data_IF_896677880119
#
_entry.id   IF_896677880119
#
_cell.length_a   1.000
_cell.length_b   1.000
_cell.length_c   1.000
_cell.angle_alpha   90.00
_cell.angle_beta   90.00
_cell.angle_gamma   90.00
#
_symmetry.space_group_name_H-M   'P 1'
#
loop_
_entity.id
_entity.type
_entity.pdbx_description
1 polymer ?
#
# COMPACT_ATOMS: atom_id res chain seq x y z
N UNK A 1 4.97 4.31 -2.76
CA UNK A 1 6.05 3.69 -3.75
C UNK A 1 7.27 4.52 -4.19
N UNK A 2 7.27 5.76 -3.98
CA UNK A 2 8.09 6.74 -4.42
C UNK A 2 8.67 7.88 -3.59
N UNK A 3 9.60 7.46 -2.33
CA UNK A 3 10.35 8.69 -1.93
C UNK A 3 11.69 8.59 -2.43
N UNK A 4 11.57 9.40 -2.73
CA UNK A 4 13.12 9.93 -3.18
C UNK A 4 14.13 9.56 -2.09
N UNK A 5 14.04 9.82 -0.99
CA UNK A 5 14.89 9.60 0.27
C UNK A 5 15.05 7.83 0.38
N UNK A 6 13.87 7.07 0.53
CA UNK A 6 13.84 5.96 0.22
C UNK A 6 14.42 5.29 -0.77
N UNK A 7 14.43 5.76 -2.22
CA UNK A 7 15.18 5.12 -3.05
C UNK A 7 16.25 5.17 -3.26
N UNK A 8 16.95 6.58 -2.71
CA UNK A 8 18.50 6.75 -2.71
C UNK A 8 18.97 5.72 -1.61
N UNK A 9 18.72 5.51 -0.81
CA UNK A 9 18.71 4.85 0.78
C UNK A 9 19.11 3.19 0.15
N UNK A 10 17.48 2.74 -0.51
CA UNK A 10 18.20 1.33 -1.13
C UNK A 10 19.31 1.07 -2.01
N UNK A 11 19.65 2.03 -2.80
CA UNK A 11 20.54 2.05 -4.02
C UNK A 11 21.88 2.42 -3.15
N UNK A 12 22.00 3.60 -2.27
CA UNK A 12 23.23 3.53 -1.60
C UNK A 12 23.85 2.38 -0.57
N UNK A 13 22.81 1.86 0.24
CA UNK A 13 23.11 0.57 0.81
C UNK A 13 23.33 -0.91 0.10
N UNK A 14 22.61 -0.64 -1.45
CA UNK A 14 22.93 -2.21 -2.22
C UNK A 14 24.58 -1.71 -2.62
N UNK A 15 25.10 -0.45 -2.96
CA UNK A 15 26.47 -0.24 -3.11
C UNK A 15 27.52 -0.18 -1.68
N UNK A 16 26.90 -0.25 -0.87
CA UNK A 16 27.78 -0.25 0.32
C UNK A 16 27.59 -1.86 0.43
N UNK A 17 27.12 -2.74 -0.07
CA UNK A 17 26.73 -4.33 -0.41
C UNK A 17 25.91 -4.54 1.06
N UNK A 18 25.24 -3.66 1.73
CA UNK A 18 23.91 -4.44 2.58
C UNK A 18 22.91 -4.68 1.52
N UNK A 19 22.18 -5.81 2.61
CA UNK A 19 21.08 -6.39 2.25
C UNK A 19 19.68 -5.63 2.49
N UNK A 20 19.66 -5.53 1.60
CA UNK A 20 17.71 -4.39 1.66
C UNK A 20 16.33 -5.09 1.36
N UNK A 21 15.86 -5.02 1.67
CA UNK A 21 14.28 -5.09 2.08
C UNK A 21 13.56 -3.79 1.65
N UNK A 22 12.46 -4.09 0.54
CA UNK A 22 11.50 -2.60 -0.02
C UNK A 22 9.90 -3.53 0.87
N UNK A 23 8.90 -2.36 1.11
CA UNK A 23 8.15 -2.52 1.90
C UNK A 23 7.32 -1.76 0.80
N UNK A 24 6.34 -2.38 -0.11
CA UNK A 24 5.56 -1.97 -1.25
C UNK A 24 3.96 -1.69 -0.31
N UNK A 25 3.41 -0.75 -0.24
CA UNK A 25 2.12 -0.26 0.39
C UNK A 25 1.01 0.23 -1.17
N UNK A 26 1.88 0.20 -2.01
CA UNK A 26 1.03 0.99 -3.21
C UNK A 26 0.24 0.66 -4.15
N UNK A 27 -0.75 0.96 -5.17
CA UNK A 27 -1.27 -0.12 -6.22
C UNK A 27 -0.98 1.28 -7.24
N UNK A 28 -0.69 1.07 -8.34
CA UNK A 28 -0.36 1.70 -9.66
C UNK A 28 -0.49 1.35 -10.85
N UNK A 29 -1.03 2.40 -11.55
CA UNK A 29 -1.79 1.98 -12.93
C UNK A 29 -0.75 1.40 -14.03
N UNK A 30 -0.97 1.45 -15.09
CA UNK A 30 -0.17 0.34 -16.42
C UNK A 30 -0.49 1.53 -17.57
N UNK A 31 -1.71 2.37 -17.37
CA UNK A 31 -1.95 2.78 -19.00
C UNK A 31 -1.52 4.39 -19.06
N UNK A 32 -1.40 5.30 -18.13
CA UNK A 32 -1.27 6.46 -18.53
C UNK A 32 0.23 6.63 -18.41
N UNK A 33 0.79 8.41 -19.08
CA UNK A 33 1.97 8.40 -19.18
C UNK A 33 2.95 8.40 -17.77
N UNK A 34 2.36 9.01 -17.28
CA UNK A 34 2.89 9.03 -15.71
C UNK A 34 3.18 7.34 -15.43
N UNK A 35 2.16 7.01 -15.34
CA UNK A 35 2.27 5.86 -14.57
C UNK A 35 3.38 4.71 -15.62
N UNK A 36 3.66 5.00 -16.59
CA UNK A 36 4.67 3.99 -17.85
C UNK A 36 5.77 4.62 -17.28
N UNK A 37 6.19 5.63 -17.02
CA UNK A 37 7.54 6.49 -16.74
C UNK A 37 7.62 6.24 -14.86
N UNK A 38 6.39 6.13 -14.49
CA UNK A 38 7.22 5.46 -12.93
C UNK A 38 6.92 4.66 -12.71
N UNK A 39 6.60 3.29 -13.42
CA UNK A 39 6.56 1.90 -13.39
C UNK A 39 8.10 1.61 -14.13
N UNK A 40 8.59 2.28 -14.76
CA UNK A 40 10.35 2.19 -15.23
C UNK A 40 11.23 2.43 -14.41
N UNK A 41 10.53 3.65 -13.20
CA UNK A 41 12.11 4.18 -11.86
C UNK A 41 11.65 2.80 -10.87
N UNK A 42 10.50 2.32 -11.12
CA UNK A 42 10.29 1.09 -9.84
C UNK A 42 11.13 0.12 -10.38
N UNK A 43 11.22 -0.51 -11.31
CA UNK A 43 11.91 -1.46 -11.73
C UNK A 43 13.34 -1.01 -11.62
N UNK A 44 13.53 0.19 -11.81
CA UNK A 44 15.11 0.51 -11.77
C UNK A 44 15.47 0.29 -10.37
N UNK A 45 14.83 1.17 -9.23
CA UNK A 45 15.23 1.15 -8.27
C UNK A 45 15.33 -0.04 -7.00
N UNK A 46 14.25 -0.63 -7.96
CA UNK A 46 13.86 -2.33 -7.25
C UNK A 46 15.09 -3.54 -7.69
N UNK A 47 15.64 -3.00 -9.23
CA UNK A 47 16.72 -4.11 -9.50
C UNK A 47 18.04 -4.52 -8.18
N UNK A 48 17.83 -3.46 -7.59
CA UNK A 48 18.92 -3.71 -6.89
C UNK A 48 18.42 -4.48 -4.80
N UNK A 49 17.30 -4.75 -5.22
CA UNK A 49 16.83 -4.76 -3.90
C UNK A 49 17.26 -6.27 -3.52
N UNK A 50 17.12 -6.87 -2.46
CA UNK A 50 17.47 -8.33 -1.67
C UNK A 50 15.73 -8.89 -1.76
N UNK A 51 15.28 -8.33 -1.36
CA UNK A 51 13.20 -8.59 -0.59
C UNK A 51 12.55 -7.74 -0.93
N UNK A 52 11.15 -8.18 -1.06
CA UNK A 52 9.98 -7.02 -1.43
C UNK A 52 9.20 -7.58 -0.64
N UNK A 53 8.77 -6.98 0.40
CA UNK A 53 7.02 -7.48 1.41
C UNK A 53 6.06 -6.39 0.90
N UNK A 54 5.01 -6.97 0.14
CA UNK A 54 3.39 -6.31 0.20
C UNK A 54 3.00 -6.62 0.97
N UNK A 55 1.62 -5.38 1.43
CA UNK A 55 0.70 -5.71 2.30
C UNK A 55 -0.19 -6.48 1.79
N UNK A 56 -0.71 -6.87 0.10
CA UNK A 56 -1.78 -7.94 -0.10
C UNK A 56 -1.04 -8.12 -1.13
N UNK A 57 -1.82 -9.55 -1.54
CA UNK A 57 -1.70 -10.45 -3.01
C UNK A 57 -1.95 -9.75 -4.28
N UNK A 58 -2.71 -8.68 -3.95
CA UNK A 58 -3.30 -7.96 -4.98
C UNK A 58 -1.77 -6.59 -5.34
N UNK A 59 -1.23 -6.33 -3.96
CA UNK A 59 -0.28 -5.67 -4.04
C UNK A 59 1.32 -6.46 -4.82
N UNK A 60 1.18 -7.76 -4.40
CA UNK A 60 2.56 -8.44 -4.59
C UNK A 60 1.96 -8.53 -6.33
N UNK A 61 1.15 -8.90 -6.72
CA UNK A 61 0.70 -9.19 -8.11
C UNK A 61 1.09 -7.75 -9.13
N UNK A 62 0.90 -6.47 -8.32
CA UNK A 62 0.89 -5.43 -9.07
C UNK A 62 1.98 -5.00 -8.83
N UNK A 63 2.69 -5.03 -7.95
CA UNK A 63 4.74 -4.72 -7.66
C UNK A 63 5.56 -5.78 -8.45
N UNK A 64 5.35 -6.93 -8.73
CA UNK A 64 6.02 -8.15 -9.46
C UNK A 64 5.79 -7.56 -11.01
N UNK A 65 4.63 -7.61 -11.55
CA UNK A 65 4.26 -6.74 -12.94
C UNK A 65 4.99 -5.45 -13.03
N UNK A 66 4.90 -4.54 -12.43
CA UNK A 66 5.42 -3.16 -12.86
C UNK A 66 7.23 -3.40 -12.52
N UNK A 67 7.55 -4.09 -11.24
CA UNK A 67 9.18 -4.12 -11.61
C UNK A 67 9.71 -5.23 -12.48
N UNK A 68 8.92 -6.09 -12.82
CA UNK A 68 9.62 -7.30 -13.24
C UNK A 68 10.06 -8.31 -12.84
N UNK A 69 10.03 -8.27 -11.27
CA UNK A 69 10.56 -8.95 -9.91
C UNK A 69 9.90 -10.54 -10.18
N UNK A 70 10.94 -11.02 -9.61
CA UNK A 70 10.91 -12.55 -9.75
C UNK A 70 9.71 -12.88 -8.50
N UNK A 71 8.50 -13.52 -8.97
CA UNK A 71 7.44 -14.12 -7.44
C UNK A 71 7.91 -14.42 -6.13
N UNK A 72 8.82 -15.13 -6.35
CA UNK A 72 9.72 -15.69 -5.41
C UNK A 72 10.44 -14.61 -4.30
N UNK A 73 10.72 -13.52 -4.85
CA UNK A 73 11.61 -12.99 -4.18
C UNK A 73 11.03 -11.52 -3.50
N UNK A 74 9.02 -11.95 -3.41
CA UNK A 74 8.46 -11.09 -2.90
C UNK A 74 7.44 -11.85 -2.24
N UNK A 75 7.42 -11.34 -0.85
CA UNK A 75 6.53 -12.25 0.39
C UNK A 75 5.47 -10.93 0.67
N UNK A 76 3.67 -11.44 0.90
CA UNK A 76 3.24 -10.91 1.24
C UNK A 76 2.97 -10.94 2.99
N UNK A 77 3.05 -9.41 3.86
CA UNK A 77 2.80 -9.68 4.79
C UNK A 77 1.75 -8.26 5.20
N UNK A 78 0.75 -9.00 5.75
CA UNK A 78 -0.32 -7.75 6.06
C UNK A 78 -0.38 -7.05 7.17
N UNK A 79 -0.82 -5.50 7.04
CA UNK A 79 -0.49 -4.62 8.33
C UNK A 79 -1.61 -5.70 9.22
N UNK A 80 -0.37 -5.34 10.29
CA UNK A 80 -1.13 -5.82 11.71
C UNK A 80 -1.96 -4.85 12.57
N UNK A 81 -3.06 -5.20 13.32
CA UNK A 81 -3.93 -4.38 14.54
C UNK A 81 -3.58 -5.38 15.89
N UNK A 82 -3.73 -4.24 16.89
CA UNK A 82 -3.80 -4.99 17.95
C UNK A 82 -5.69 -4.85 18.56
N UNK A 83 -6.07 -5.76 18.12
CA UNK A 83 -7.42 -5.69 18.51
C UNK A 83 -7.94 -5.54 19.55
N UNK A 84 -6.77 -5.74 20.95
CA UNK A 84 -7.87 -4.62 22.25
C UNK A 84 -7.72 -3.54 21.97
N UNK A 85 -7.05 -2.55 21.48
CA UNK A 85 -7.82 -1.21 21.08
C UNK A 85 -9.22 -0.82 20.37
N UNK A 86 -9.73 -2.02 19.66
CA UNK A 86 -10.67 -2.05 18.80
C UNK A 86 -11.88 -3.05 19.35
N UNK A 87 -11.82 -2.36 20.89
CA UNK A 87 -13.72 -3.00 21.27
C UNK A 87 -14.00 -1.57 21.78
N UNK A 88 -15.24 -1.98 21.25
CA UNK A 88 -16.42 -0.75 21.04
C UNK A 88 -16.98 -1.40 22.77
N UNK A 89 -17.20 -0.25 23.68
CA UNK A 89 -18.33 -0.37 25.13
C UNK A 89 -19.63 -0.73 24.47
N UNK A 90 -19.69 -1.62 24.83
CA UNK A 90 -21.86 -1.95 24.25
C UNK A 90 -22.51 -1.44 25.09
N UNK A 91 -22.38 -0.75 25.72
CA UNK A 91 -23.26 0.26 27.24
C UNK A 91 -23.39 1.44 26.48
N UNK A 92 -22.29 2.18 25.61
CA UNK A 92 -22.83 2.92 25.07
C UNK A 92 -23.66 3.37 23.55
N UNK A 93 -24.39 2.00 23.14
CA UNK A 93 -24.61 1.89 21.99
C UNK A 93 -25.91 2.15 22.35
N UNK A 94 -26.77 3.62 21.60
CA UNK A 94 -28.24 4.12 21.64
C UNK A 94 -28.96 2.77 20.38
N UNK A 95 -30.09 2.37 21.64
CA UNK A 95 -30.45 1.02 21.08
C UNK A 95 -32.06 1.76 19.25
N UNK A 96 -32.28 3.10 20.07
CA UNK A 96 -33.35 3.46 19.17
C UNK A 96 -32.88 4.23 17.43
N UNK A 97 -31.34 4.00 17.87
CA UNK A 97 -30.90 4.72 16.10
C UNK A 97 -29.50 3.90 15.79
N UNK A 98 -29.67 3.90 14.38
CA UNK A 98 -28.86 3.07 13.88
C UNK A 98 -27.68 4.26 13.43
N UNK A 99 -26.33 3.90 14.17
CA UNK A 99 -24.99 4.34 14.16
C UNK A 99 -24.28 3.40 12.80
N UNK A 100 -24.17 4.60 11.57
CA UNK A 100 -22.98 4.14 10.51
C UNK A 100 -21.57 4.83 10.88
N UNK A 101 -20.99 4.42 11.06
CA UNK A 101 -19.65 4.43 11.30
C UNK A 101 -18.59 4.49 9.74
N UNK A 102 -18.23 5.27 9.20
CA UNK A 102 -16.92 5.57 8.08
C UNK A 102 -16.21 6.23 8.62
N UNK A 103 -14.47 5.39 8.23
CA UNK A 103 -13.04 5.96 8.75
C UNK A 103 -12.66 5.86 6.99
N UNK A 104 -12.06 7.03 6.42
CA UNK A 104 -11.22 7.41 5.59
C UNK A 104 -10.82 8.67 5.53
N UNK A 105 -9.73 8.97 5.11
CA UNK A 105 -9.21 10.18 4.36
C UNK A 105 -10.53 10.71 3.39
N UNK A 106 -10.65 11.92 3.56
CA UNK A 106 -11.50 12.44 2.66
C UNK A 106 -11.13 13.11 0.86
N UNK A 107 -10.61 12.20 0.60
CA UNK A 107 -10.25 12.08 -0.93
C UNK A 107 -11.32 11.08 -1.83
N UNK A 108 -11.45 11.75 -3.19
CA UNK A 108 -12.41 11.11 -4.60
C UNK A 108 -12.36 9.59 -4.60
N UNK A 109 -11.25 9.21 -4.67
CA UNK A 109 -11.00 8.39 -4.89
C UNK A 109 -11.35 6.82 -3.62
N UNK A 110 -12.28 7.17 -2.45
CA UNK A 110 -12.42 6.59 -1.39
C UNK A 110 -13.93 6.83 -1.45
N UNK A 111 -14.77 7.25 -2.79
CA UNK A 111 -15.98 7.20 -2.56
C UNK A 111 -16.84 7.90 -2.17
N UNK A 112 -16.23 9.08 -1.60
CA UNK A 112 -16.96 10.06 -0.64
C UNK A 112 -18.11 10.59 -0.73
N UNK A 113 -17.96 11.23 -2.18
CA UNK A 113 -19.16 11.15 -3.10
C UNK A 113 -20.61 10.00 -2.89
N UNK A 114 -20.13 8.95 -3.42
CA UNK A 114 -21.43 8.13 -3.18
C UNK A 114 -21.69 7.88 -2.04
N UNK A 115 -20.81 8.50 -0.76
CA UNK A 115 -21.43 8.09 0.80
C UNK A 115 -22.46 9.27 0.69
N UNK A 116 -22.13 10.68 -0.04
CA UNK A 116 -22.96 11.92 0.27
C UNK A 116 -24.54 11.54 -0.12
N UNK A 117 -24.62 10.54 -1.33
CA UNK A 117 -25.42 10.92 -2.46
C UNK A 117 -26.24 9.24 -1.30
N UNK A 118 -25.81 8.38 -0.73
CA UNK A 118 -26.75 6.90 0.09
C UNK A 118 -26.84 7.62 1.31
N UNK A 119 -26.49 8.63 2.16
CA UNK A 119 -26.25 8.69 3.50
C UNK A 119 -28.40 9.29 3.77
N UNK A 120 -28.70 8.57 4.55
CA UNK A 120 -30.44 8.91 4.49
C UNK A 120 -30.73 10.32 5.14
#
# INVERSE_FOLDING_TARGET
AFSTMAHETLQTCSIMGFKTCFTDHSLFGFADASSIHMNKLLKYSLSAVNHVICVSNTSKENTVLRAALDPQSVSVIPNAVDCTNFYPDPTKRNPDKITIVVVSRLVYRKGMDLLIDVIP
#
